data_IF_438820426335
#
_entry.id   IF_438820426335
#
_cell.length_a   1.000
_cell.length_b   1.000
_cell.length_c   1.000
_cell.angle_alpha   90.00
_cell.angle_beta   90.00
_cell.angle_gamma   90.00
#
_symmetry.space_group_name_H-M   'P 1'
#
loop_
_entity.id
_entity.type
_entity.pdbx_description
1 polymer ?
#
# COMPACT_ATOMS: atom_id res chain seq x y z
N UNK A 1 -32.91 6.58 5.75
CA UNK A 1 -32.43 5.96 4.22
C UNK A 1 -30.81 5.46 4.36
N UNK A 2 -31.60 4.18 3.82
CA UNK A 2 -30.13 3.60 3.54
C UNK A 2 -29.49 4.23 2.35
N UNK A 3 -27.75 4.00 2.59
CA UNK A 3 -26.89 4.52 1.56
C UNK A 3 -26.89 3.21 0.92
N UNK A 4 -26.74 3.55 -0.68
CA UNK A 4 -26.27 2.60 -1.21
C UNK A 4 -24.62 2.92 -1.84
N UNK A 5 -23.76 1.44 -1.54
CA UNK A 5 -22.39 1.85 -2.05
C UNK A 5 -22.51 2.24 -3.46
N UNK A 6 -21.36 2.84 -3.75
CA UNK A 6 -21.27 3.71 -5.24
C UNK A 6 -20.36 3.22 -6.26
N UNK A 7 -20.13 1.97 -5.79
CA UNK A 7 -18.75 1.03 -6.57
C UNK A 7 -19.78 -0.02 -6.28
N UNK A 8 -20.47 -0.86 -5.48
CA UNK A 8 -21.20 -2.26 -5.80
C UNK A 8 -22.43 -2.25 -5.89
N UNK A 9 -23.27 -1.40 -4.93
CA UNK A 9 -24.55 -1.67 -5.68
C UNK A 9 -25.59 -1.73 -4.21
N UNK A 10 -24.76 -2.01 -3.26
CA UNK A 10 -25.36 -2.65 -1.56
C UNK A 10 -25.55 -1.74 -1.07
N UNK A 11 -26.87 -2.28 -0.63
CA UNK A 11 -27.35 -1.06 0.57
C UNK A 11 -26.78 -1.05 1.90
N UNK A 12 -26.47 -0.09 2.40
CA UNK A 12 -25.11 0.09 3.94
C UNK A 12 -25.91 1.16 4.66
N UNK A 13 -25.68 0.98 5.43
CA UNK A 13 -26.24 1.51 7.13
C UNK A 13 -25.19 2.16 7.37
N UNK A 14 -25.33 2.76 8.20
CA UNK A 14 -24.58 3.75 8.67
C UNK A 14 -23.12 3.53 9.60
N UNK A 15 -23.18 2.90 9.97
CA UNK A 15 -21.89 2.17 10.13
C UNK A 15 -20.67 1.35 9.36
N UNK A 16 -21.49 0.51 8.82
CA UNK A 16 -20.59 0.16 7.52
C UNK A 16 -20.61 0.87 6.04
N UNK A 17 -20.85 2.39 6.32
CA UNK A 17 -20.80 3.60 5.25
C UNK A 17 -19.45 4.08 5.11
N UNK A 18 -18.30 4.38 4.68
CA UNK A 18 -17.47 5.40 4.46
C UNK A 18 -18.06 6.56 3.27
N UNK A 19 -17.60 7.82 4.00
CA UNK A 19 -17.87 8.59 3.26
C UNK A 19 -16.96 9.05 2.30
N UNK A 20 -16.73 9.61 1.78
CA UNK A 20 -15.75 10.23 0.65
C UNK A 20 -15.85 11.90 0.35
N UNK A 21 -14.85 12.58 -0.47
CA UNK A 21 -14.98 13.89 -0.51
C UNK A 21 -15.83 14.26 -1.41
N UNK A 22 -16.22 13.66 -2.28
CA UNK A 22 -17.47 14.08 -3.23
C UNK A 22 -18.92 13.91 -2.89
N UNK A 23 -18.96 12.95 -1.76
CA UNK A 23 -20.03 13.50 -0.97
C UNK A 23 -20.86 11.70 -1.04
N UNK A 24 -20.02 10.98 -1.96
CA UNK A 24 -20.49 9.50 -2.15
C UNK A 24 -19.78 8.58 -0.46
N UNK A 25 -20.83 7.53 -0.71
CA UNK A 25 -20.31 6.49 -0.23
C UNK A 25 -20.23 5.23 -0.61
N UNK A 26 -18.69 4.43 0.58
CA UNK A 26 -18.73 3.02 -0.49
C UNK A 26 -18.94 1.83 0.87
N UNK A 27 -18.91 1.08 0.92
CA UNK A 27 -19.43 -0.01 2.02
C UNK A 27 -17.72 -0.42 2.36
N UNK A 28 -17.88 -0.75 3.91
CA UNK A 28 -16.61 -0.73 4.74
C UNK A 28 -16.01 -1.99 4.58
N UNK A 29 -17.18 -3.01 4.60
CA UNK A 29 -17.10 -4.47 4.67
C UNK A 29 -16.24 -4.88 3.27
N UNK A 30 -16.57 -4.65 2.02
CA UNK A 30 -16.34 -5.24 0.73
C UNK A 30 -15.57 -4.55 0.39
N UNK A 31 -15.96 -3.17 -0.49
CA UNK A 31 -15.16 -2.24 -1.75
C UNK A 31 -13.97 -1.36 -0.74
N UNK A 32 -13.94 -1.20 0.92
CA UNK A 32 -12.90 -0.06 1.29
C UNK A 32 -11.73 -1.29 1.30
N UNK A 33 -12.55 -2.90 1.97
CA UNK A 33 -11.46 -4.21 2.32
C UNK A 33 -10.40 -4.29 0.95
N UNK A 34 -10.85 -4.37 -0.03
CA UNK A 34 -10.46 -4.69 -1.20
C UNK A 34 -9.05 -3.70 -1.55
N UNK A 35 -8.87 -2.59 -1.02
CA UNK A 35 -8.06 -1.38 -0.73
C UNK A 35 -6.91 -1.69 0.42
N UNK A 36 -5.73 -0.49 0.14
CA UNK A 36 -5.31 -0.97 1.23
C UNK A 36 -5.70 0.56 1.93
N UNK A 37 -5.07 0.14 4.00
CA UNK A 37 -5.64 0.31 4.69
C UNK A 37 -5.18 2.05 5.03
N UNK A 38 -4.11 2.07 4.22
CA UNK A 38 -3.20 3.53 4.41
C UNK A 38 -3.53 4.66 2.72
N UNK A 39 -4.50 4.13 2.69
CA UNK A 39 -5.08 4.67 1.22
C UNK A 39 -6.32 6.01 2.00
N UNK A 40 -6.23 7.08 1.65
CA UNK A 40 -7.05 8.22 2.52
C UNK A 40 -8.19 7.87 1.54
N UNK A 41 -9.38 7.06 2.08
CA UNK A 41 -10.67 7.44 1.72
C UNK A 41 -11.55 8.88 1.67
N UNK A 42 -11.20 9.39 3.33
CA UNK A 42 -11.78 10.21 3.69
C UNK A 42 -11.54 12.11 2.85
N UNK A 43 -10.47 12.08 2.09
CA UNK A 43 -10.16 13.20 1.59
C UNK A 43 -10.31 12.83 -0.04
N UNK A 44 -10.56 11.14 -0.70
CA UNK A 44 -10.70 11.08 -1.81
C UNK A 44 -12.29 11.04 -2.54
N UNK A 45 -12.12 11.37 -3.83
CA UNK A 45 -13.55 11.40 -4.56
C UNK A 45 -13.47 9.92 -5.03
N UNK A 46 -14.71 9.61 -5.44
CA UNK A 46 -15.19 8.02 -6.00
C UNK A 46 -14.52 8.10 -7.24
N UNK A 47 -13.73 8.41 -8.28
CA UNK A 47 -12.97 8.38 -8.80
C UNK A 47 -11.67 7.66 -8.46
N UNK A 48 -11.17 8.26 -7.41
CA UNK A 48 -9.51 8.18 -7.10
C UNK A 48 -10.15 7.07 -6.67
N UNK A 49 -10.66 6.37 -5.71
CA UNK A 49 -11.23 5.40 -4.71
C UNK A 49 -11.00 4.23 -6.17
N UNK A 50 -11.70 4.86 -6.98
CA UNK A 50 -12.00 3.33 -7.90
C UNK A 50 -10.47 3.37 -8.89
N UNK A 51 -9.73 4.41 -9.18
CA UNK A 51 -8.30 3.98 -9.47
C UNK A 51 -7.59 3.25 -8.49
N UNK A 52 -7.56 3.54 -7.13
CA UNK A 52 -6.84 2.92 -6.61
C UNK A 52 -7.22 1.47 -6.29
N UNK A 53 -8.35 0.87 -6.19
CA UNK A 53 -8.73 -0.17 -6.06
C UNK A 53 -8.65 -1.35 -7.73
N UNK A 54 -8.53 -0.30 -8.79
CA UNK A 54 -7.87 -1.42 -10.12
C UNK A 54 -6.57 -1.27 -9.82
N UNK A 55 -5.86 -0.13 -9.32
CA UNK A 55 -4.26 -0.10 -9.06
C UNK A 55 -4.09 -1.62 -8.06
N UNK A 56 -4.76 -1.82 -6.64
CA UNK A 56 -4.77 -3.19 -6.33
C UNK A 56 -4.81 -4.64 -7.02
N UNK A 57 -5.76 -3.84 -7.80
CA UNK A 57 -6.02 -5.09 -8.39
C UNK A 57 -5.06 -5.88 -9.07
N UNK A 58 -4.91 -4.74 -10.34
CA UNK A 58 -3.81 -5.29 -11.49
C UNK A 58 -2.30 -5.52 -10.63
N UNK A 59 -2.09 -4.72 -9.48
CA UNK A 59 -0.41 -5.09 -8.49
C UNK A 59 -1.09 -6.33 -8.07
N UNK A 60 -1.94 -6.87 -7.16
CA UNK A 60 -1.80 -8.47 -6.96
C UNK A 60 -1.88 -9.23 -7.75
N UNK A 61 -2.08 -9.27 -9.21
CA UNK A 61 -1.89 -9.94 -10.13
C UNK A 61 -0.31 -10.00 -10.45
N UNK A 62 0.32 -8.75 -10.75
CA UNK A 62 1.68 -8.84 -10.85
C UNK A 62 2.51 -9.23 -9.99
N UNK A 63 2.36 -8.78 -8.43
CA UNK A 63 2.72 -9.35 -7.52
C UNK A 63 2.80 -11.27 -7.65
N UNK A 64 1.51 -11.89 -7.49
CA UNK A 64 1.56 -13.48 -8.23
C UNK A 64 2.51 -13.86 -9.44
N UNK A 65 2.43 -13.47 -10.36
CA UNK A 65 3.38 -13.49 -11.02
C UNK A 65 5.17 -13.11 -11.43
N UNK A 66 5.61 -12.16 -11.01
CA UNK A 66 6.36 -11.59 -10.94
C UNK A 66 7.20 -11.71 -9.43
N UNK A 67 6.38 -11.31 -8.68
CA UNK A 67 7.09 -11.30 -7.16
C UNK A 67 7.04 -12.38 -6.53
N UNK A 68 6.19 -13.37 -6.61
CA UNK A 68 5.68 -14.89 -5.69
C UNK A 68 7.28 -15.87 -6.07
N UNK A 69 7.69 -16.04 -7.43
CA UNK A 69 8.52 -16.63 -7.76
C UNK A 69 9.50 -16.73 -7.35
N UNK A 70 9.90 -14.86 -7.34
CA UNK A 70 11.14 -14.86 -7.27
C UNK A 70 12.03 -14.67 -5.66
N UNK A 71 10.66 -14.65 -5.24
CA UNK A 71 10.78 -15.10 -3.15
C UNK A 71 11.13 -16.05 -3.23
N UNK A 72 10.82 -17.27 -4.12
CA UNK A 72 11.36 -18.61 -4.18
C UNK A 72 12.81 -19.33 -5.24
N UNK A 73 12.99 -17.98 -5.54
CA UNK A 73 14.54 -18.18 -6.66
C UNK A 73 15.49 -18.50 -5.68
N UNK A 74 16.45 -19.83 -6.27
CA UNK A 74 17.57 -19.92 -5.45
C UNK A 74 18.77 -18.67 -6.23
N UNK A 75 18.41 -18.47 -7.48
CA UNK A 75 19.31 -17.49 -8.07
C UNK A 75 19.24 -16.30 -7.49
N UNK A 76 20.56 -15.79 -6.61
CA UNK A 76 21.01 -14.65 -5.87
C UNK A 76 20.39 -13.24 -6.64
N UNK A 77 20.73 -13.45 -8.32
CA UNK A 77 20.53 -12.33 -9.13
C UNK A 77 19.06 -11.92 -9.03
N UNK A 78 18.02 -13.22 -9.04
CA UNK A 78 16.81 -13.02 -9.28
C UNK A 78 16.02 -13.04 -7.74
N UNK A 79 16.70 -12.27 -6.67
CA UNK A 79 16.12 -12.63 -5.76
C UNK A 79 15.65 -11.27 -4.87
N UNK A 80 14.46 -10.88 -4.52
CA UNK A 80 13.79 -9.96 -4.10
C UNK A 80 14.32 -9.39 -2.84
N UNK A 81 14.80 -7.73 -3.04
CA UNK A 81 15.12 -7.15 -2.04
C UNK A 81 13.80 -6.62 -1.33
N UNK A 82 14.04 -6.96 -0.15
CA UNK A 82 13.17 -6.61 1.14
C UNK A 82 13.13 -5.30 1.63
N UNK A 83 12.49 -4.31 1.74
CA UNK A 83 12.79 -2.99 2.47
C UNK A 83 11.73 -2.82 3.85
N UNK A 84 12.29 -3.17 4.80
CA UNK A 84 11.08 -3.30 5.89
C UNK A 84 10.38 -4.34 5.71
N UNK A 85 8.45 -3.81 5.89
CA UNK A 85 8.13 -4.64 6.30
C UNK A 85 7.55 -5.12 4.62
N UNK A 86 6.81 -4.03 4.20
CA UNK A 86 5.79 -4.05 3.04
C UNK A 86 6.39 -3.18 1.79
N UNK A 87 7.69 -3.33 1.65
CA UNK A 87 8.12 -3.26 0.30
C UNK A 87 9.17 -4.01 -0.40
N UNK A 88 8.83 -4.71 -1.71
CA UNK A 88 9.98 -5.59 -1.89
C UNK A 88 10.67 -5.02 -3.63
N UNK A 89 11.49 -5.32 -3.94
CA UNK A 89 12.20 -4.64 -4.77
C UNK A 89 12.55 -5.71 -5.44
N UNK A 90 12.16 -5.68 -7.03
CA UNK A 90 12.93 -6.71 -8.27
C UNK A 90 13.49 -5.47 -9.23
N UNK A 91 14.97 -5.24 -8.91
CA UNK A 91 15.50 -4.27 -9.88
C UNK A 91 15.98 -5.52 -11.04
N UNK A 92 15.94 -6.26 -11.28
CA UNK A 92 16.27 -6.89 -12.47
C UNK A 92 15.05 -6.87 -13.55
N UNK A 93 13.93 -6.33 -12.64
CA UNK A 93 12.52 -6.42 -14.17
C UNK A 93 12.01 -4.34 -13.93
N UNK A 94 12.81 -4.03 -12.81
CA UNK A 94 12.71 -2.62 -12.82
C UNK A 94 11.12 -2.42 -12.19
N UNK A 95 10.53 -3.02 -11.13
CA UNK A 95 9.63 -3.16 -10.38
C UNK A 95 9.70 -2.91 -8.44
N UNK A 96 8.75 -2.19 -8.32
CA UNK A 96 8.70 -2.74 -6.71
C UNK A 96 7.25 -2.73 -6.20
N UNK A 97 7.01 -3.34 -5.27
CA UNK A 97 5.50 -3.60 -4.68
C UNK A 97 5.57 -3.18 -3.37
N UNK A 98 4.37 -2.60 -2.81
CA UNK A 98 3.83 -1.91 -1.88
C UNK A 98 2.72 -3.28 -1.55
N UNK A 99 3.21 -4.21 -0.26
CA UNK A 99 2.26 -5.43 -0.09
C UNK A 99 1.83 -5.00 1.13
N UNK A 100 0.39 -5.46 1.11
CA UNK A 100 -0.16 -5.82 2.53
C UNK A 100 -0.58 -6.62 2.73
N UNK A 101 -0.30 -7.69 4.03
CA UNK A 101 -1.10 -8.92 3.94
C UNK A 101 -2.29 -9.11 5.29
N UNK A 102 -2.97 -9.22 5.03
CA UNK A 102 -4.05 -9.47 6.06
C UNK A 102 -4.23 -10.81 6.89
N UNK A 103 -4.08 -11.40 7.83
CA UNK A 103 -4.17 -12.77 8.20
C UNK A 103 -5.82 -13.18 8.74
N UNK A 104 -5.97 -14.31 8.26
CA UNK A 104 -7.66 -14.76 8.57
C UNK A 104 -7.63 -15.44 10.08
N UNK A 105 -8.56 -15.53 10.82
CA UNK A 105 -8.51 -15.96 12.02
C UNK A 105 -7.48 -17.26 12.83
N UNK A 106 -6.66 -16.89 13.80
CA UNK A 106 -5.58 -18.37 13.44
C UNK A 106 -4.36 -18.24 12.73
N UNK A 107 -4.39 -17.35 11.91
CA UNK A 107 -3.44 -17.76 10.98
C UNK A 107 -3.65 -18.76 10.00
N UNK A 108 -4.89 -19.50 9.90
CA UNK A 108 -5.22 -20.14 8.60
C UNK A 108 -5.71 -19.07 7.33
N UNK A 109 -4.95 -18.87 6.91
CA UNK A 109 -5.23 -18.22 5.24
C UNK A 109 -4.83 -16.76 5.26
N UNK A 110 -3.95 -16.64 4.31
CA UNK A 110 -3.67 -15.05 3.82
C UNK A 110 -4.15 -14.46 2.68
N UNK A 111 -4.66 -13.44 2.92
CA UNK A 111 -5.06 -12.54 1.54
C UNK A 111 -3.90 -11.43 1.53
N UNK A 112 -3.27 -11.78 0.34
CA UNK A 112 -2.21 -10.59 -0.36
C UNK A 112 -2.57 -9.94 -1.14
N UNK A 113 -2.58 -8.01 -1.07
CA UNK A 113 -2.80 -6.98 -1.74
C UNK A 113 -1.55 -6.43 -2.01
N UNK A 114 -0.95 -5.67 -3.30
CA UNK A 114 -0.24 -5.45 -3.65
C UNK A 114 -0.26 -4.02 -4.96
N UNK A 115 0.02 -2.93 -4.65
CA UNK A 115 0.27 -1.55 -5.44
C UNK A 115 1.84 -1.97 -6.03
N UNK A 116 1.63 -2.33 -7.34
CA UNK A 116 3.41 -2.62 -8.06
C UNK A 116 3.74 -1.29 -8.69
N UNK A 117 4.59 -0.74 -8.69
CA UNK A 117 5.17 0.39 -9.43
C UNK A 117 6.53 0.38 -10.05
N UNK A 118 6.78 0.53 -11.25
CA UNK A 118 8.04 0.98 -11.88
C UNK A 118 9.32 1.60 -10.96
N UNK A 119 10.02 1.30 -11.02
CA UNK A 119 11.31 2.37 -10.33
C UNK A 119 11.33 3.59 -10.77
N UNK A 120 11.95 3.51 -11.83
CA UNK A 120 11.74 4.69 -12.82
C UNK A 120 10.68 5.79 -12.64
N UNK A 121 9.35 5.14 -11.95
CA UNK A 121 7.77 6.56 -11.64
C UNK A 121 8.77 6.72 -10.16
N UNK A 122 9.60 6.39 -9.72
CA UNK A 122 9.92 6.91 -8.30
C UNK A 122 10.35 8.14 -8.02
N UNK A 123 8.86 9.32 -7.76
CA UNK A 123 10.01 11.08 -7.66
C UNK A 123 10.61 11.19 -6.69
N UNK A 124 10.41 10.64 -5.44
CA UNK A 124 10.89 10.93 -4.11
C UNK A 124 10.63 9.84 -2.92
N UNK A 125 11.61 10.20 -1.96
CA UNK A 125 11.57 9.89 -0.79
C UNK A 125 12.47 10.73 0.38
N UNK A 126 11.86 10.31 1.17
CA UNK A 126 11.91 11.74 2.38
C UNK A 126 11.88 10.77 3.90
N UNK A 127 12.76 11.19 4.58
CA UNK A 127 12.86 10.67 6.10
C UNK A 127 11.61 11.81 6.66
N UNK A 128 10.95 11.25 7.37
CA UNK A 128 10.10 12.23 8.58
C UNK A 128 9.80 11.32 9.60
N UNK A 129 9.72 12.26 11.16
CA UNK A 129 8.78 11.60 12.04
C UNK A 129 7.59 11.96 12.33
N UNK A 130 6.95 11.17 12.68
CA UNK A 130 5.15 10.96 13.22
C UNK A 130 5.10 11.20 14.75
N UNK A 131 4.27 11.65 14.83
CA UNK A 131 3.82 11.33 16.23
C UNK A 131 2.24 10.12 16.19
N UNK A 132 3.10 8.98 16.72
CA UNK A 132 2.77 7.78 17.01
C UNK A 132 1.57 7.86 18.64
N UNK A 133 0.31 7.69 18.38
CA UNK A 133 -0.04 7.11 20.01
C UNK A 133 0.02 5.79 19.73
N UNK A 134 -0.07 5.65 21.05
CA UNK A 134 0.28 4.69 21.82
C UNK A 134 -0.51 3.75 23.15
N UNK A 135 -1.79 4.37 22.92
CA UNK A 135 -2.43 4.13 24.27
C UNK A 135 -2.23 5.50 24.65
N UNK A 136 -2.20 5.98 25.84
CA UNK A 136 -2.08 7.25 26.30
C UNK A 136 -0.74 7.74 26.51
N UNK A 137 0.50 7.10 25.49
CA UNK A 137 1.62 7.67 25.18
C UNK A 137 1.74 8.32 23.58
N UNK A 138 2.41 9.28 23.40
CA UNK A 138 2.69 9.72 22.06
C UNK A 138 4.28 9.83 21.73
N UNK A 139 4.90 9.21 21.34
CA UNK A 139 6.05 8.57 20.71
C UNK A 139 6.44 9.00 19.29
N UNK A 140 7.50 9.85 19.23
CA UNK A 140 7.81 10.26 17.55
C UNK A 140 8.50 8.96 17.00
N UNK A 141 7.91 8.09 15.70
CA UNK A 141 8.25 7.16 15.03
C UNK A 141 9.01 7.66 14.03
N UNK A 142 10.15 7.26 13.61
CA UNK A 142 10.99 7.40 11.90
C UNK A 142 9.94 6.80 10.81
N UNK A 143 10.08 7.45 9.76
CA UNK A 143 9.29 6.88 8.26
C UNK A 143 9.97 6.85 7.64
N UNK A 144 9.85 6.58 6.41
CA UNK A 144 9.94 6.90 4.80
C UNK A 144 8.87 7.11 4.22
N UNK A 145 8.63 8.28 3.75
CA UNK A 145 7.93 8.79 2.22
C UNK A 145 8.10 8.52 1.39
N UNK A 146 7.63 7.54 0.66
CA UNK A 146 7.44 7.63 -1.00
C UNK A 146 6.65 8.33 -2.07
N UNK A 147 7.26 8.57 -2.95
CA UNK A 147 5.83 9.35 -3.59
C UNK A 147 6.54 8.83 -5.39
N UNK A 148 5.55 8.53 -6.08
CA UNK A 148 5.77 8.09 -7.05
C UNK A 148 5.02 9.23 -8.52
N UNK A 149 5.49 9.20 -9.76
CA UNK A 149 4.92 9.76 -10.47
C UNK A 149 3.89 8.84 -11.36
N UNK A 150 3.18 9.23 -12.58
CA UNK A 150 2.49 8.13 -13.52
C UNK A 150 1.86 7.33 -12.77
N UNK A 151 1.07 7.62 -11.68
CA UNK A 151 0.28 6.37 -10.43
C UNK A 151 -0.98 7.30 -10.70
N UNK A 152 -2.25 6.45 -10.66
CA UNK A 152 -3.88 6.94 -10.30
C UNK A 152 -3.85 5.93 -9.06
N UNK A 153 -4.37 6.57 -8.14
CA UNK A 153 -4.46 5.77 -6.82
C UNK A 153 -3.70 5.72 -5.90
N UNK A 154 -2.98 5.31 -5.45
CA UNK A 154 -2.02 4.89 -3.83
C UNK A 154 -0.77 5.53 -4.74
N UNK A 155 -0.64 6.56 -5.27
CA UNK A 155 0.62 7.65 -5.38
C UNK A 155 1.96 7.63 -4.37
N UNK A 156 1.42 7.85 -3.11
CA UNK A 156 2.49 8.50 -1.97
C UNK A 156 1.75 6.93 -0.88
N UNK A 157 3.43 6.51 -0.09
CA UNK A 157 2.93 6.22 1.05
C UNK A 157 3.72 6.18 1.74
N UNK A 158 3.98 6.45 3.35
CA UNK A 158 4.99 5.58 4.41
C UNK A 158 5.17 4.39 4.44
N UNK A 159 6.78 4.08 4.73
CA UNK A 159 6.71 2.73 5.58
C UNK A 159 7.49 3.08 6.93
N UNK A 160 6.82 2.64 7.78
CA UNK A 160 7.81 2.20 9.00
C UNK A 160 9.26 1.89 8.93
N UNK A 161 10.52 2.73 9.69
CA UNK A 161 11.49 2.83 10.05
C UNK A 161 11.77 2.15 11.36
N UNK A 162 13.10 1.55 11.83
CA UNK A 162 13.33 1.40 13.11
C UNK A 162 13.91 2.74 13.68
N UNK A 163 14.88 3.28 12.73
CA UNK A 163 15.57 4.65 13.22
C UNK A 163 15.96 4.99 11.93
N UNK A 164 16.83 6.16 12.18
CA UNK A 164 17.07 7.07 10.83
C UNK A 164 18.56 6.18 10.49
N UNK A 165 18.94 5.05 10.62
CA UNK A 165 19.75 4.34 9.81
C UNK A 165 19.32 3.55 8.59
N UNK A 166 18.03 3.17 9.25
CA UNK A 166 17.67 2.35 7.94
C UNK A 166 17.10 3.21 6.58
N UNK A 167 16.42 4.27 7.19
CA UNK A 167 16.19 5.21 5.91
C UNK A 167 17.70 5.44 5.05
N UNK A 168 18.97 6.00 5.66
CA UNK A 168 19.99 6.06 5.03
C UNK A 168 20.68 4.78 4.08
N UNK A 169 19.85 3.71 4.76
CA UNK A 169 20.59 2.57 3.70
C UNK A 169 19.69 2.63 2.98
N UNK A 170 17.97 2.69 3.17
CA UNK A 170 17.11 2.39 1.73
C UNK A 170 17.54 3.80 0.95
N UNK A 171 18.04 5.03 1.39
CA UNK A 171 18.53 5.97 0.02
C UNK A 171 19.46 5.47 -0.77
N UNK A 172 20.34 4.81 0.32
CA UNK A 172 21.59 4.26 -0.49
C UNK A 172 21.22 2.80 -1.68
N UNK A 173 20.43 2.64 -1.37
CA UNK A 173 19.88 1.11 -1.86
C UNK A 173 18.92 2.01 -3.44
N UNK A 174 18.09 2.80 -3.17
CA UNK A 174 17.53 3.46 -4.45
C UNK A 174 18.42 4.32 -4.82
N UNK A 175 19.02 5.19 -4.67
CA UNK A 175 20.21 6.02 -5.03
C UNK A 175 21.29 5.16 -6.42
N UNK A 176 21.33 3.28 -6.10
CA UNK A 176 22.10 2.24 -6.85
C UNK A 176 21.05 2.01 -7.61
N UNK A 177 20.35 2.23 -8.18
CA UNK A 177 18.82 1.58 -8.93
C UNK A 177 18.43 2.56 -10.03
#
# INVERSE_FOLDING_TARGET
MANQCAICGADINLIQTQKLSDGNCICRKNCRKKGFKVYDYVHSNLPGVKAHLAQVERGTKLWDHYFVPREKAKDKSKKLKRLGTYLYVAADIGLMAYVQNDYKFMMFGKTTRACVYRIADLRSYKYEEQLVKNGDKSEKKPFARLSFTNTQGLYEFVLPMNNRKDFEALKKYFDTL
#
